data_IF_288283825398
#
_entry.id   IF_288283825398
#
_cell.length_a   1.000
_cell.length_b   1.000
_cell.length_c   1.000
_cell.angle_alpha   90.00
_cell.angle_beta   90.00
_cell.angle_gamma   90.00
#
_symmetry.space_group_name_H-M   'P 1'
#
loop_
_entity.id
_entity.type
_entity.pdbx_description
1 polymer ?
#
# COMPACT_ATOMS: atom_id res chain seq x y z
N UNK A 1 -6.42 -7.44 -12.54
CA UNK A 1 -6.68 -7.88 -11.21
C UNK A 1 -5.83 -8.65 -10.29
N UNK A 2 -4.85 -7.97 -9.89
CA UNK A 2 -3.54 -8.65 -9.13
C UNK A 2 -3.15 -10.24 -8.74
N UNK A 3 -4.51 -10.91 -8.74
CA UNK A 3 -5.00 -11.87 -8.20
C UNK A 3 -5.36 -13.10 -9.44
N UNK A 4 -5.19 -12.67 -10.57
CA UNK A 4 -6.09 -13.30 -11.94
C UNK A 4 -4.71 -14.19 -12.06
N UNK A 5 -3.33 -13.91 -11.67
CA UNK A 5 -2.25 -14.73 -12.04
C UNK A 5 -1.53 -16.03 -11.19
N UNK A 6 -2.48 -15.98 -10.07
CA UNK A 6 -2.33 -16.82 -8.51
C UNK A 6 -3.57 -18.12 -8.52
N UNK A 7 -3.02 -19.11 -7.59
CA UNK A 7 -3.91 -20.09 -7.71
C UNK A 7 -4.89 -19.71 -6.68
N UNK A 8 -6.10 -19.40 -6.86
CA UNK A 8 -7.00 -19.08 -6.04
C UNK A 8 -7.44 -19.39 -4.61
N UNK A 9 -7.05 -20.70 -4.69
CA UNK A 9 -6.84 -21.65 -3.18
C UNK A 9 -5.89 -21.38 -2.36
N UNK A 10 -5.10 -20.02 -2.82
CA UNK A 10 -4.09 -20.02 -1.07
C UNK A 10 -4.40 -18.54 -0.89
N UNK A 11 -4.93 -17.60 -1.52
CA UNK A 11 -5.48 -16.11 -1.68
C UNK A 11 -6.56 -16.06 0.05
N UNK A 12 -6.00 -15.15 1.10
CA UNK A 12 -7.03 -15.18 2.21
C UNK A 12 -7.30 -13.75 1.98
N UNK A 13 -8.48 -13.10 1.94
CA UNK A 13 -8.57 -11.98 2.09
C UNK A 13 -9.46 -11.04 3.79
N UNK A 14 -8.66 -9.90 3.64
CA UNK A 14 -9.06 -9.38 5.20
C UNK A 14 -9.43 -8.36 4.95
N UNK A 15 -10.27 -7.68 5.50
CA UNK A 15 -10.80 -5.84 6.16
C UNK A 15 -9.97 -5.44 7.03
N UNK A 16 -9.20 -4.55 7.08
CA UNK A 16 -8.64 -4.02 8.31
C UNK A 16 -9.05 -2.48 8.80
N UNK A 17 -9.32 -2.14 10.00
CA UNK A 17 -10.06 -0.51 10.29
C UNK A 17 -8.96 -0.69 11.63
N UNK A 18 -10.22 -0.43 13.07
CA UNK A 18 -9.83 -0.50 14.43
C UNK A 18 -9.29 -2.31 14.51
N UNK A 19 -9.65 -3.18 13.64
CA UNK A 19 -9.74 -4.47 13.63
C UNK A 19 -9.45 -5.44 12.31
N UNK A 20 -8.80 -6.25 12.72
CA UNK A 20 -8.64 -6.98 11.20
C UNK A 20 -9.60 -8.32 11.56
N UNK A 21 -10.02 -8.85 10.30
CA UNK A 21 -10.89 -9.20 10.53
C UNK A 21 -10.58 -10.32 8.69
N UNK A 22 -11.12 -11.39 8.95
CA UNK A 22 -11.51 -12.26 7.40
C UNK A 22 -12.94 -11.89 6.47
N UNK A 23 -12.47 -11.58 6.00
CA UNK A 23 -13.52 -11.27 4.38
C UNK A 23 -14.13 -12.71 3.53
N UNK A 24 -15.24 -12.69 2.76
CA UNK A 24 -14.81 -13.62 1.66
C UNK A 24 -14.74 -13.33 0.04
N UNK A 25 -14.01 -13.53 -0.24
CA UNK A 25 -13.36 -13.44 -1.94
C UNK A 25 -14.76 -12.47 -2.69
N UNK A 26 -15.97 -12.87 -2.30
CA UNK A 26 -17.09 -11.94 -2.85
C UNK A 26 -17.25 -10.58 -2.16
N UNK A 27 -17.47 -10.82 -0.69
CA UNK A 27 -16.75 -9.43 -0.11
C UNK A 27 -16.45 -8.38 -0.59
N UNK A 28 -14.92 -9.08 -1.17
CA UNK A 28 -13.82 -8.16 -1.04
C UNK A 28 -13.92 -7.48 -2.95
N UNK A 29 -14.46 -8.16 -3.48
CA UNK A 29 -14.87 -7.40 -4.50
C UNK A 29 -15.58 -6.59 -4.66
N UNK A 30 -16.77 -6.37 -3.16
CA UNK A 30 -17.40 -4.99 -3.15
C UNK A 30 -16.13 -3.84 -3.06
N UNK A 31 -14.86 -3.78 -2.52
CA UNK A 31 -13.86 -2.76 -2.18
C UNK A 31 -13.95 -1.95 -2.88
N UNK A 32 -14.37 -1.79 -4.27
CA UNK A 32 -14.80 -0.71 -5.04
C UNK A 32 -15.93 0.39 -4.45
N UNK A 33 -17.13 -0.19 -3.49
CA UNK A 33 -18.45 0.55 -3.50
C UNK A 33 -18.14 1.18 -2.11
N UNK A 34 -18.51 2.43 -1.82
CA UNK A 34 -18.58 3.03 -0.46
C UNK A 34 -19.55 2.49 0.59
N UNK A 35 -20.34 1.62 0.36
CA UNK A 35 -20.88 0.91 1.18
C UNK A 35 -20.16 -0.48 1.96
N UNK A 36 -18.65 -0.74 1.19
CA UNK A 36 -17.99 -1.68 1.91
C UNK A 36 -16.92 -1.00 3.11
N UNK A 37 -16.85 0.43 3.27
CA UNK A 37 -16.13 1.31 3.88
C UNK A 37 -17.42 1.54 5.17
N UNK A 38 -18.27 1.67 5.14
CA UNK A 38 -19.20 2.28 6.02
C UNK A 38 -19.89 1.46 7.16
N UNK A 39 -19.07 0.16 7.49
CA UNK A 39 -19.19 -0.68 8.66
C UNK A 39 -18.97 -0.10 9.64
N UNK A 40 -19.86 -0.51 10.60
CA UNK A 40 -19.56 0.15 11.94
C UNK A 40 -18.70 -0.16 13.03
N UNK A 41 -17.86 0.21 13.34
CA UNK A 41 -16.66 -0.24 14.51
C UNK A 41 -15.15 -1.05 13.44
N UNK A 42 -14.89 -0.73 12.27
CA UNK A 42 -14.14 -1.50 11.37
C UNK A 42 -13.76 -0.09 10.98
N UNK A 43 -14.36 0.87 10.58
CA UNK A 43 -14.40 2.26 9.35
C UNK A 43 -13.99 3.48 10.18
N UNK A 44 -13.32 3.30 11.82
CA UNK A 44 -13.00 4.85 12.39
C UNK A 44 -11.80 5.22 12.37
N UNK A 45 -11.27 3.84 12.55
CA UNK A 45 -9.34 3.96 12.69
C UNK A 45 -8.75 3.03 11.71
N UNK A 46 -7.97 3.52 11.27
CA UNK A 46 -7.21 2.74 10.33
C UNK A 46 -5.58 2.17 10.86
N UNK A 47 -5.23 1.07 11.03
CA UNK A 47 -4.50 0.75 12.17
C UNK A 47 -3.34 -0.15 11.12
N UNK A 48 -2.34 0.25 10.43
CA UNK A 48 -1.72 -0.25 9.20
C UNK A 48 -0.87 -1.12 10.76
N UNK A 49 -0.25 -0.91 11.63
CA UNK A 49 0.32 -1.49 12.88
C UNK A 49 0.04 -2.44 12.89
N UNK A 50 -1.37 -2.89 13.83
CA UNK A 50 -1.75 -3.75 14.12
C UNK A 50 -1.88 -4.85 12.93
N UNK A 51 -1.88 -4.50 11.45
CA UNK A 51 -2.18 -5.63 10.34
C UNK A 51 -0.96 -6.57 10.42
N UNK A 52 0.23 -5.41 11.01
CA UNK A 52 1.31 -6.28 10.98
C UNK A 52 1.77 -7.60 11.95
N UNK A 53 1.44 -7.45 12.74
CA UNK A 53 1.42 -8.25 13.94
C UNK A 53 0.68 -9.56 13.59
N UNK A 54 -0.29 -9.39 12.74
CA UNK A 54 -0.99 -10.71 12.60
C UNK A 54 -0.57 -11.32 11.13
N UNK A 55 0.40 -10.33 10.61
CA UNK A 55 1.22 -11.51 9.05
C UNK A 55 1.67 -12.28 9.11
N UNK A 56 1.34 -13.45 8.23
CA UNK A 56 1.78 -14.96 7.73
C UNK A 56 2.92 -14.48 7.27
N UNK A 57 4.03 -14.48 8.06
CA UNK A 57 4.94 -14.85 7.38
C UNK A 57 5.83 -16.12 6.44
N UNK A 58 5.07 -17.03 6.38
CA UNK A 58 5.34 -17.64 5.24
C UNK A 58 4.48 -17.33 3.96
N UNK A 59 4.18 -16.64 3.89
CA UNK A 59 2.95 -15.96 2.55
C UNK A 59 3.57 -14.66 2.47
N UNK A 60 2.97 -13.79 0.99
CA UNK A 60 3.18 -12.85 0.73
C UNK A 60 1.54 -11.53 1.50
N UNK A 61 2.28 -11.08 2.23
CA UNK A 61 1.22 -9.91 2.85
C UNK A 61 1.04 -9.32 2.19
N UNK A 62 -0.13 -8.82 1.37
CA UNK A 62 0.12 -7.39 1.10
C UNK A 62 -1.57 -6.30 1.28
N UNK A 63 -0.81 -5.12 1.81
CA UNK A 63 -1.86 -4.15 2.25
C UNK A 63 -2.19 -3.09 1.27
N UNK A 64 -3.50 -2.91 1.14
CA UNK A 64 -3.67 -1.74 0.32
C UNK A 64 -4.64 -0.55 1.03
N UNK A 65 -3.95 0.43 1.04
CA UNK A 65 -4.01 1.78 1.69
C UNK A 65 -3.83 2.97 1.22
N UNK A 66 -4.72 4.08 1.32
CA UNK A 66 -4.12 5.71 1.06
C UNK A 66 -3.25 5.73 1.72
N UNK A 67 -2.65 5.28 2.97
CA UNK A 67 -1.99 5.81 3.96
C UNK A 67 -2.49 6.88 4.78
N UNK A 68 -3.48 6.98 4.70
CA UNK A 68 -4.18 7.72 5.50
C UNK A 68 -4.17 7.41 6.79
N UNK A 69 -3.65 7.69 7.96
CA UNK A 69 -3.62 7.14 9.31
C UNK A 69 -4.08 8.21 10.33
N UNK A 70 -5.56 8.39 10.99
CA UNK A 70 -6.13 9.01 12.20
C UNK A 70 -4.54 8.42 13.26
N UNK A 71 -4.62 9.59 14.00
CA UNK A 71 -3.63 9.80 15.08
C UNK A 71 -2.12 8.70 15.47
N UNK A 72 -1.55 8.06 14.07
CA UNK A 72 -0.44 7.69 14.05
C UNK A 72 0.30 8.23 14.10
N UNK A 73 1.45 7.99 14.95
CA UNK A 73 2.63 8.33 14.83
C UNK A 73 3.48 7.14 13.80
N UNK A 74 4.02 7.73 12.64
CA UNK A 74 4.74 7.18 12.02
C UNK A 74 5.94 6.64 12.09
N UNK A 75 6.62 7.06 13.27
CA UNK A 75 7.34 6.35 13.99
C UNK A 75 7.39 4.75 14.36
N UNK A 76 6.11 5.37 15.09
CA UNK A 76 5.57 3.69 15.47
C UNK A 76 5.52 2.30 14.59
N UNK A 77 5.09 2.99 13.31
CA UNK A 77 4.54 2.36 12.26
C UNK A 77 6.23 1.97 11.24
N UNK A 78 7.14 2.93 11.29
CA UNK A 78 8.53 2.61 11.21
C UNK A 78 9.21 1.67 11.87
N UNK A 79 9.16 2.01 13.45
CA UNK A 79 9.35 0.73 14.47
C UNK A 79 8.95 -0.58 13.87
N UNK A 80 7.34 -0.58 13.65
CA UNK A 80 7.44 -1.92 13.63
C UNK A 80 7.81 -2.57 12.45
N UNK A 81 7.84 -2.32 11.32
CA UNK A 81 7.65 -2.80 10.13
C UNK A 81 9.28 -3.23 10.33
N UNK A 82 10.26 -2.19 11.11
CA UNK A 82 11.99 -2.82 11.27
C UNK A 82 11.80 -4.01 11.95
N UNK A 83 10.73 -4.37 13.93
CA UNK A 83 10.95 -4.85 13.93
C UNK A 83 10.02 -6.60 13.37
N UNK A 84 9.19 -6.43 12.73
CA UNK A 84 8.11 -7.32 12.68
C UNK A 84 8.95 -7.96 10.72
N UNK A 85 9.50 -6.71 9.75
CA UNK A 85 9.38 -7.61 8.98
C UNK A 85 11.12 -7.33 8.70
N UNK A 86 12.08 -6.68 9.35
CA UNK A 86 13.31 -6.77 8.77
C UNK A 86 14.15 -7.73 9.52
N UNK A 87 13.54 -7.44 11.16
CA UNK A 87 14.68 -7.95 12.43
C UNK A 87 13.92 -9.78 11.88
N UNK A 88 13.36 -9.65 10.98
CA UNK A 88 12.78 -11.49 10.89
C UNK A 88 13.10 -11.84 10.02
N UNK A 89 14.13 -11.20 8.81
CA UNK A 89 14.18 -11.31 7.49
C UNK A 89 13.64 -11.81 6.49
N UNK A 90 12.29 -10.51 6.61
CA UNK A 90 11.87 -10.20 5.52
C UNK A 90 12.26 -9.20 5.02
N UNK A 91 11.45 -9.11 3.96
CA UNK A 91 11.08 -7.16 3.01
C UNK A 91 10.07 -6.75 3.22
N UNK A 92 10.11 -5.82 2.70
CA UNK A 92 9.22 -4.90 2.09
C UNK A 92 8.98 -4.32 0.40
N UNK A 93 8.41 -4.07 0.21
CA UNK A 93 7.82 -3.74 -1.21
C UNK A 93 6.69 -2.96 -1.46
N UNK A 94 6.49 -1.51 -2.26
CA UNK A 94 5.64 -0.61 -2.10
C UNK A 94 5.62 -0.14 -3.30
N UNK A 95 4.58 -0.48 -4.16
CA UNK A 95 3.58 0.02 -5.16
C UNK A 95 2.65 1.07 -5.16
N UNK A 96 2.84 2.25 -5.64
CA UNK A 96 2.50 3.16 -5.84
C UNK A 96 1.01 3.19 -7.24
N UNK A 97 -0.02 3.16 -6.91
CA UNK A 97 -1.19 2.92 -8.32
C UNK A 97 -2.23 4.46 -7.90
N UNK A 98 -2.21 5.05 -9.38
CA UNK A 98 -3.12 5.86 -9.51
C UNK A 98 -4.66 5.49 -10.11
N UNK A 99 -5.14 5.89 -9.13
CA UNK A 99 -6.85 5.47 -9.37
C UNK A 99 -7.76 6.64 -9.51
N UNK A 100 -9.04 6.45 -10.27
CA UNK A 100 -9.88 7.67 -10.12
C UNK A 100 -10.59 7.17 -8.79
N UNK A 101 -11.08 8.51 -8.08
CA UNK A 101 -11.53 8.47 -7.06
C UNK A 101 -12.82 9.04 -6.72
N UNK A 102 -13.52 8.72 -6.36
CA UNK A 102 -15.18 9.67 -5.81
C UNK A 102 -15.47 9.45 -4.85
N UNK A 103 -15.27 10.02 -3.68
CA UNK A 103 -15.51 10.05 -2.16
C UNK A 103 -15.46 11.73 -1.64
N UNK A 104 -15.42 11.17 0.14
CA UNK A 104 -14.21 11.79 0.83
C UNK A 104 -13.52 11.83 1.42
N UNK A 105 -12.55 12.85 1.22
CA UNK A 105 -10.91 12.98 1.61
C UNK A 105 -10.98 13.63 2.84
N UNK A 106 -10.12 12.58 3.83
CA UNK A 106 -9.81 13.35 5.15
C UNK A 106 -8.06 13.55 4.49
N UNK A 107 -7.85 14.71 5.46
CA UNK A 107 -6.29 15.37 5.16
C UNK A 107 -6.60 15.82 6.87
N UNK A 108 -5.32 15.83 7.63
CA UNK A 108 -4.64 16.12 8.75
C UNK A 108 -4.78 17.48 8.69
N UNK A 109 -4.32 18.45 7.84
CA UNK A 109 -4.19 19.63 7.69
C UNK A 109 -5.52 20.59 7.38
N UNK A 110 -6.17 19.87 6.72
CA UNK A 110 -7.48 20.47 6.20
C UNK A 110 -8.80 19.79 6.54
N UNK A 111 -9.96 20.56 6.84
CA UNK A 111 -11.23 19.50 7.04
C UNK A 111 -11.86 18.93 5.74
N UNK A 112 -12.40 17.69 5.96
CA UNK A 112 -12.52 16.25 5.12
C UNK A 112 -13.58 17.26 4.33
N UNK A 113 -13.13 17.07 2.51
CA UNK A 113 -14.11 17.23 1.60
C UNK A 113 -13.87 16.23 0.95
N UNK A 114 -15.51 16.69 0.14
CA UNK A 114 -15.58 15.72 -1.25
C UNK A 114 -15.01 16.18 -2.61
N UNK A 115 -14.51 14.69 -2.88
CA UNK A 115 -13.37 14.79 -4.02
C UNK A 115 -14.05 13.73 -5.52
N UNK A 116 -13.82 14.32 -6.71
CA UNK A 116 -14.09 13.14 -7.75
C UNK A 116 -13.12 13.62 -8.42
N UNK A 117 -12.42 12.70 -9.06
CA UNK A 117 -11.64 12.05 -10.33
C UNK A 117 -12.11 12.54 -11.38
N UNK A 118 -11.58 13.33 -12.37
CA UNK A 118 -11.90 13.39 -13.63
C UNK A 118 -11.95 12.35 -15.05
N UNK A 119 -12.74 11.69 -15.31
CA UNK A 119 -11.89 10.41 -16.31
C UNK A 119 -11.56 10.70 -17.62
N UNK A 120 -10.57 9.92 -17.22
CA UNK A 120 -9.20 10.89 -18.48
C UNK A 120 -8.12 11.54 -18.37
N UNK A 121 -8.33 11.85 -16.88
CA UNK A 121 -7.38 13.03 -16.55
C UNK A 121 -6.53 12.62 -15.36
N UNK A 122 -5.57 11.83 -15.65
CA UNK A 122 -4.78 11.06 -14.69
C UNK A 122 -4.08 11.53 -13.47
N UNK A 123 -3.84 13.41 -13.71
CA UNK A 123 -3.28 14.27 -12.79
C UNK A 123 -4.06 14.33 -11.56
N UNK A 124 -5.85 14.33 -12.13
CA UNK A 124 -6.67 14.35 -11.10
C UNK A 124 -6.47 12.88 -10.17
N UNK A 125 -6.18 11.93 -10.58
CA UNK A 125 -6.62 10.40 -9.67
C UNK A 125 -5.81 10.85 -8.72
N UNK A 126 -6.07 9.50 -7.09
CA UNK A 126 -5.72 9.47 -6.53
C UNK A 126 -5.05 8.53 -6.11
N UNK A 127 -4.03 8.91 -5.32
CA UNK A 127 -2.66 7.52 -5.20
C UNK A 127 -3.21 6.70 -4.13
N UNK A 128 -3.22 5.16 -4.60
CA UNK A 128 -2.89 4.53 -3.35
C UNK A 128 -2.37 3.47 -3.17
N UNK A 129 -1.66 2.99 -2.84
CA UNK A 129 -0.71 2.16 -1.95
C UNK A 129 -0.86 0.68 -1.52
N UNK A 130 0.05 -0.06 -2.52
CA UNK A 130 0.40 -1.66 -1.93
C UNK A 130 1.21 -1.80 -1.32
N UNK A 131 1.14 -1.93 0.22
CA UNK A 131 2.03 -2.42 1.26
C UNK A 131 2.50 -3.89 0.88
N UNK A 132 3.94 -4.62 0.78
CA UNK A 132 4.08 -5.83 0.03
C UNK A 132 5.07 -6.49 1.19
N UNK A 133 4.86 -7.48 2.10
CA UNK A 133 5.75 -8.05 3.10
C UNK A 133 5.83 -9.56 2.70
N UNK A 134 7.24 -10.15 2.55
CA UNK A 134 7.65 -11.51 2.51
C UNK A 134 8.95 -11.73 2.12
N UNK A 135 9.25 -12.64 1.68
CA UNK A 135 10.95 -13.56 1.09
C UNK A 135 10.93 -12.29 0.20
N UNK A 136 12.12 -11.68 0.34
CA UNK A 136 12.82 -11.03 -1.28
C UNK A 136 12.51 -11.60 -2.53
N UNK A 137 12.97 -12.68 -2.91
CA UNK A 137 12.65 -13.70 -3.78
C UNK A 137 11.21 -13.72 -3.78
N UNK A 138 10.30 -13.67 -3.44
CA UNK A 138 9.01 -14.33 -3.39
C UNK A 138 8.38 -12.86 -4.11
N UNK A 139 8.72 -11.46 -3.06
CA UNK A 139 8.30 -10.10 -3.81
C UNK A 139 9.18 -10.11 -5.06
N UNK A 140 10.65 -10.06 -5.59
CA UNK A 140 10.62 -10.53 -7.18
C UNK A 140 10.15 -10.87 -8.17
N UNK A 141 9.73 -12.32 -7.44
CA UNK A 141 9.08 -13.01 -8.27
C UNK A 141 7.43 -12.65 -8.69
N UNK A 142 7.01 -11.75 -7.19
CA UNK A 142 5.53 -10.85 -8.03
C UNK A 142 5.23 -10.05 -8.44
N UNK A 143 6.45 -9.04 -8.41
CA UNK A 143 7.00 -7.88 -9.27
C UNK A 143 7.14 -8.37 -10.83
N UNK A 144 8.22 -9.34 -10.95
CA UNK A 144 7.79 -9.93 -12.29
C UNK A 144 6.77 -10.21 -13.31
N UNK A 145 5.78 -10.29 -12.26
CA UNK A 145 4.51 -10.63 -12.69
C UNK A 145 3.32 -9.51 -13.13
N UNK A 146 3.38 -8.28 -11.87
CA UNK A 146 3.22 -7.56 -12.28
C UNK A 146 3.83 -6.06 -13.20
N UNK A 147 5.04 -6.39 -13.77
CA UNK A 147 5.73 -5.86 -14.59
C UNK A 147 5.05 -6.47 -15.89
N UNK A 148 4.92 -7.57 -16.13
CA UNK A 148 3.55 -8.07 -17.75
C UNK A 148 2.45 -8.01 -17.59
N UNK A 149 1.89 -6.76 -16.34
CA UNK A 149 0.84 -6.36 -16.41
C UNK A 149 0.45 -4.42 -17.00
N UNK A 150 -0.09 -4.46 -18.11
CA UNK A 150 -0.10 -2.90 -18.54
C UNK A 150 -0.80 -1.94 -17.81
N UNK A 151 -1.63 -2.59 -16.79
CA UNK A 151 -1.73 -1.69 -15.51
C UNK A 151 -0.98 -0.70 -14.52
N UNK A 152 0.09 -1.32 -14.51
CA UNK A 152 1.42 -1.53 -13.32
C UNK A 152 2.44 -0.63 -14.21
N UNK A 153 2.40 0.80 -13.54
CA UNK A 153 4.00 1.27 -13.92
C UNK A 153 4.67 1.19 -13.39
N UNK A 154 6.21 0.47 -14.13
CA UNK A 154 7.30 0.32 -13.67
C UNK A 154 7.84 1.70 -12.79
N UNK A 155 7.36 2.72 -12.67
CA UNK A 155 8.20 4.43 -11.88
C UNK A 155 7.86 4.52 -10.52
N UNK A 156 6.42 2.78 -10.04
CA UNK A 156 6.29 3.12 -8.53
C UNK A 156 6.45 2.32 -7.88
N UNK A 157 7.30 1.39 -7.96
CA UNK A 157 7.72 0.35 -7.14
C UNK A 157 8.79 0.28 -6.58
N UNK A 158 9.10 0.05 -5.29
CA UNK A 158 10.16 0.36 -4.66
C UNK A 158 10.21 -1.39 -3.58
N UNK A 159 11.68 -1.87 -3.96
CA UNK A 159 11.74 -2.65 -2.96
C UNK A 159 13.06 -2.65 -1.96
N UNK A 160 12.77 -2.79 -0.79
CA UNK A 160 12.68 -2.74 0.38
C UNK A 160 13.35 -3.71 1.17
N UNK A 161 15.29 -3.96 1.43
CA UNK A 161 15.46 -5.28 1.85
C UNK A 161 16.97 -5.48 2.50
N UNK A 162 17.14 -5.62 3.45
CA UNK A 162 18.55 -5.68 4.51
C UNK A 162 19.21 -6.58 3.72
N UNK A 163 18.72 -7.04 2.76
CA UNK A 163 19.88 -8.38 2.40
C UNK A 163 19.96 -7.92 0.54
N UNK A 164 19.68 -6.75 0.37
CA UNK A 164 20.09 -6.25 -0.84
C UNK A 164 21.34 -5.39 -1.26
N UNK A 165 21.73 -4.80 0.10
CA UNK A 165 23.00 -3.18 0.16
C UNK A 165 23.96 -4.15 0.43
N UNK A 166 24.98 -4.60 -0.92
CA UNK A 166 26.03 -4.68 -0.59
C UNK A 166 27.09 -3.55 -0.97
N UNK A 167 26.46 -2.74 -1.88
CA UNK A 167 27.16 -1.35 -1.58
C UNK A 167 26.24 -0.52 -2.53
N UNK A 168 26.60 0.54 -1.82
CA UNK A 168 25.32 1.40 -2.81
C UNK A 168 26.07 2.62 -3.04
N UNK A 169 25.51 3.54 -4.01
CA UNK A 169 26.35 5.05 -4.20
C UNK A 169 25.02 5.90 -4.29
N UNK A 170 25.12 7.27 -3.76
CA UNK A 170 24.53 7.70 -3.52
C UNK A 170 24.79 9.10 -4.12
N UNK A 171 23.53 9.28 -5.43
CA UNK A 171 23.59 10.58 -6.74
C UNK A 171 22.37 11.58 -6.02
N UNK A 172 23.23 12.73 -5.79
CA UNK A 172 22.03 14.01 -5.72
C UNK A 172 21.79 14.44 -7.14
N UNK A 173 20.82 13.74 -8.26
CA UNK A 173 20.28 15.10 -9.21
C UNK A 173 19.61 16.28 -8.81
N UNK A 174 20.11 17.74 -8.87
CA UNK A 174 19.35 18.59 -9.02
C UNK A 174 18.57 18.34 -9.93
N UNK A 175 17.11 18.14 -9.78
CA UNK A 175 16.10 18.48 -11.05
C UNK A 175 15.88 20.17 -10.79
N UNK A 176 15.56 20.51 -12.21
CA UNK A 176 15.66 22.09 -12.47
C UNK A 176 14.27 22.23 -11.86
N UNK A 177 13.42 21.60 -11.14
CA UNK A 177 12.02 21.63 -10.16
C UNK A 177 13.08 22.54 -8.45
N UNK A 178 13.75 21.91 -8.24
CA UNK A 178 14.84 22.03 -7.32
C UNK A 178 15.10 23.31 -6.89
N UNK A 179 15.41 24.65 -8.39
CA UNK A 179 15.71 25.49 -8.05
C UNK A 179 14.72 26.67 -7.72
N UNK A 180 13.35 26.29 -7.59
CA UNK A 180 11.88 27.18 -7.47
C UNK A 180 11.41 27.01 -5.76
N UNK A 181 12.43 26.36 -5.04
CA UNK A 181 11.66 26.46 -3.73
C UNK A 181 12.62 27.02 -2.53
N UNK A 182 14.00 28.04 -3.54
CA UNK A 182 15.22 28.77 -3.04
C UNK A 182 14.85 29.94 -3.37
N UNK A 183 14.09 30.54 -3.64
CA UNK A 183 13.73 31.70 -3.76
C UNK A 183 12.52 32.79 -3.02
#
# INVERSE_FOLDING_TARGET
SLASGWAHSNLGYFKFGSRVRPISRNTFRDADRRAFYRESGVSQTTRIDSVLEQMNRSRISIITTDLFQNESDVTALVTRVKNEVFQRGLSAAVLGVRSQFDGRVFDARVPAYDYASTRGEEDTYRPFYALMFGKVAELRRLFQTLQSSPAVSRDYFVLISPYLVEDYETSVRKTRESRRLNA
#
